data_IF_987200927752
#
_entry.id   IF_987200927752
#
_cell.length_a   1.000
_cell.length_b   1.000
_cell.length_c   1.000
_cell.angle_alpha   90.00
_cell.angle_beta   90.00
_cell.angle_gamma   90.00
#
_symmetry.space_group_name_H-M   'P 1'
#
loop_
_entity.id
_entity.type
_entity.pdbx_description
1 polymer ?
#
# COMPACT_ATOMS: atom_id res chain seq x y z
N UNK A 1 -23.34 -45.85 13.25
CA UNK A 1 -22.61 -45.58 12.18
C UNK A 1 -22.37 -44.06 11.64
N UNK A 2 -20.85 -43.55 12.16
CA UNK A 2 -20.95 -41.73 11.74
C UNK A 2 -20.67 -41.54 10.23
N UNK A 3 -22.03 -40.52 10.35
CA UNK A 3 -21.70 -39.94 8.86
C UNK A 3 -20.41 -39.33 9.10
N UNK A 4 -19.65 -39.45 7.81
CA UNK A 4 -18.60 -38.86 7.18
C UNK A 4 -18.87 -37.12 6.81
N UNK A 5 -18.52 -36.79 7.24
CA UNK A 5 -19.03 -35.09 6.82
C UNK A 5 -17.63 -34.80 5.70
N UNK A 6 -18.05 -34.32 4.85
CA UNK A 6 -17.00 -34.62 3.79
C UNK A 6 -16.07 -33.06 4.48
N UNK A 7 -14.32 -33.03 4.19
CA UNK A 7 -14.01 -31.78 4.53
C UNK A 7 -14.00 -30.85 4.05
N UNK A 8 -14.84 -29.26 4.65
CA UNK A 8 -14.66 -28.21 3.66
C UNK A 8 -13.39 -27.64 2.81
N UNK A 9 -13.44 -27.16 1.61
CA UNK A 9 -12.24 -27.17 1.01
C UNK A 9 -11.35 -26.04 2.32
N UNK A 10 -10.39 -25.95 2.17
CA UNK A 10 -9.39 -25.32 2.76
C UNK A 10 -9.29 -23.52 2.09
N UNK A 11 -10.10 -22.91 2.98
CA UNK A 11 -10.43 -21.58 2.78
C UNK A 11 -9.30 -20.92 1.59
N UNK A 12 -10.61 -20.76 0.40
CA UNK A 12 -9.96 -19.40 0.45
C UNK A 12 -9.81 -17.84 0.70
N UNK A 13 -8.61 -17.93 1.03
CA UNK A 13 -8.52 -17.06 1.61
C UNK A 13 -8.53 -15.72 1.19
N UNK A 14 -9.58 -15.02 1.33
CA UNK A 14 -9.56 -13.66 0.84
C UNK A 14 -8.62 -12.80 1.38
N UNK A 15 -7.68 -12.89 0.55
CA UNK A 15 -6.61 -12.00 1.33
C UNK A 15 -6.96 -10.47 1.22
N UNK A 16 -7.86 -10.42 2.30
CA UNK A 16 -8.11 -8.70 2.49
C UNK A 16 -6.97 -7.62 2.40
N UNK A 17 -6.93 -7.24 1.09
CA UNK A 17 -5.76 -6.15 0.58
C UNK A 17 -6.27 -4.91 1.70
N UNK A 18 -5.28 -5.11 2.86
CA UNK A 18 -5.21 -3.91 3.75
C UNK A 18 -4.87 -2.57 3.03
N UNK A 19 -5.41 -1.54 3.35
CA UNK A 19 -5.52 -0.26 2.66
C UNK A 19 -5.20 0.50 3.81
N UNK A 20 -3.88 1.20 3.80
CA UNK A 20 -3.62 1.83 4.71
C UNK A 20 -3.92 3.62 4.65
N UNK A 21 -4.39 4.38 5.66
CA UNK A 21 -4.68 6.21 5.37
C UNK A 21 -3.22 6.83 5.54
N UNK A 22 -2.87 7.87 4.58
CA UNK A 22 -2.01 8.72 4.91
C UNK A 22 -1.50 8.51 6.54
N UNK A 23 -1.73 8.64 7.57
CA UNK A 23 -1.34 8.88 8.78
C UNK A 23 -0.93 7.26 9.16
N UNK A 24 -1.57 6.16 9.19
CA UNK A 24 -0.80 5.20 8.78
C UNK A 24 0.61 5.08 8.07
N UNK A 25 0.72 5.07 6.97
CA UNK A 25 1.75 5.40 5.83
C UNK A 25 3.09 6.00 6.93
N UNK A 26 2.42 7.20 7.46
CA UNK A 26 3.95 8.51 7.68
C UNK A 26 4.15 7.43 8.74
N UNK A 27 3.47 7.24 10.02
CA UNK A 27 4.05 6.32 10.81
C UNK A 27 4.62 5.19 10.66
N UNK A 28 4.34 4.50 9.82
CA UNK A 28 5.47 3.46 9.10
C UNK A 28 6.45 3.62 8.51
N UNK A 29 6.44 4.44 7.79
CA UNK A 29 7.80 5.09 7.17
C UNK A 29 8.44 5.94 7.78
N UNK A 30 7.81 6.57 8.29
CA UNK A 30 8.53 7.88 9.41
C UNK A 30 7.86 9.31 7.69
N UNK A 31 7.45 9.14 6.94
CA UNK A 31 6.85 10.05 6.00
C UNK A 31 6.29 10.91 7.00
N UNK A 32 6.23 12.32 6.70
CA UNK A 32 5.34 13.34 7.39
C UNK A 32 4.11 13.15 5.98
N UNK A 33 3.19 13.13 6.56
CA UNK A 33 1.88 13.21 5.42
C UNK A 33 1.76 14.28 4.89
N UNK A 34 2.50 15.88 4.97
CA UNK A 34 2.14 16.92 4.18
C UNK A 34 3.31 16.49 2.64
N UNK A 35 4.45 15.86 3.03
CA UNK A 35 5.09 14.72 2.17
C UNK A 35 4.50 13.56 1.22
N UNK A 36 3.73 12.84 1.59
CA UNK A 36 2.61 11.94 1.05
C UNK A 36 1.96 12.88 0.09
N UNK A 37 1.45 14.03 0.78
CA UNK A 37 0.27 14.89 -0.02
C UNK A 37 0.85 15.41 -1.38
N UNK A 38 2.17 15.59 -0.57
CA UNK A 38 3.24 16.77 -2.18
C UNK A 38 3.34 15.81 -3.46
N UNK A 39 3.74 14.40 -2.74
CA UNK A 39 3.84 13.14 -3.53
C UNK A 39 2.91 13.11 -4.73
N UNK A 40 1.57 12.92 -3.88
CA UNK A 40 0.46 12.65 -5.14
C UNK A 40 0.20 13.97 -5.85
N UNK A 41 0.18 15.38 -5.47
CA UNK A 41 0.13 16.40 -5.74
C UNK A 41 1.57 16.58 -7.54
N UNK A 42 2.16 16.25 -7.06
CA UNK A 42 3.36 16.11 -8.26
C UNK A 42 2.69 15.07 -9.69
N UNK A 43 2.82 13.92 -8.71
CA UNK A 43 2.35 13.07 -9.96
C UNK A 43 1.19 13.33 -10.50
N UNK A 44 0.16 13.98 -9.65
CA UNK A 44 -1.16 14.44 -11.09
C UNK A 44 -0.98 15.53 -11.54
N UNK A 45 0.54 15.98 -11.64
CA UNK A 45 1.10 16.93 -12.57
C UNK A 45 2.10 16.60 -13.49
N UNK A 46 2.08 15.56 -13.01
CA UNK A 46 3.21 14.48 -14.27
C UNK A 46 2.89 13.25 -14.61
N UNK A 47 1.82 12.93 -14.81
CA UNK A 47 1.11 11.39 -15.04
C UNK A 47 2.14 10.65 -15.56
N UNK A 48 3.38 11.01 -16.66
CA UNK A 48 4.30 10.20 -16.92
C UNK A 48 6.07 10.42 -16.37
N UNK A 49 5.52 10.81 -15.65
CA UNK A 49 6.65 10.62 -14.31
C UNK A 49 6.84 9.88 -13.32
N UNK A 50 8.16 8.95 -13.06
CA UNK A 50 8.42 7.92 -12.33
C UNK A 50 7.65 8.15 -11.00
N UNK A 51 6.69 7.36 -10.34
CA UNK A 51 6.30 7.77 -9.17
C UNK A 51 7.10 7.59 -8.24
N UNK A 52 7.33 8.77 -7.64
CA UNK A 52 8.08 9.40 -6.34
C UNK A 52 7.76 8.65 -4.96
N UNK A 53 6.43 8.18 -4.74
CA UNK A 53 5.90 7.47 -3.71
C UNK A 53 5.03 6.23 -3.71
N UNK A 54 4.35 5.92 -2.47
CA UNK A 54 4.16 4.53 -2.82
C UNK A 54 2.67 4.73 -3.40
N UNK A 55 2.67 3.45 -4.13
CA UNK A 55 0.98 3.25 -4.92
C UNK A 55 -0.27 4.27 -3.69
N UNK A 56 -1.01 4.70 -4.60
CA UNK A 56 -2.04 5.23 -3.98
C UNK A 56 -3.67 5.12 -4.86
N UNK A 57 -4.49 5.04 -3.79
CA UNK A 57 -6.05 4.78 -4.64
C UNK A 57 -6.63 5.64 -3.72
N UNK A 58 -7.81 5.70 -4.57
CA UNK A 58 -8.63 7.14 -4.21
C UNK A 58 -9.93 6.31 -3.73
N UNK A 59 -10.27 6.31 -2.43
CA UNK A 59 -11.90 5.41 -2.34
C UNK A 59 -13.06 6.98 -1.98
N UNK A 60 -13.44 7.60 -3.10
CA UNK A 60 -14.48 9.02 -2.82
C UNK A 60 -13.77 10.14 -3.02
N UNK A 61 -13.77 10.17 -1.47
CA UNK A 61 -12.72 11.79 -0.74
C UNK A 61 -11.28 11.06 0.00
N UNK A 62 -11.53 10.13 0.15
CA UNK A 62 -10.35 9.17 1.08
C UNK A 62 -9.34 9.08 -0.18
N UNK A 63 -8.09 8.92 0.36
CA UNK A 63 -6.96 8.20 -0.14
C UNK A 63 -6.62 7.71 0.65
N UNK A 64 -6.32 6.03 0.08
CA UNK A 64 -5.77 4.76 0.97
C UNK A 64 -4.85 4.34 0.05
N UNK A 65 -3.70 3.52 0.75
CA UNK A 65 -2.44 3.45 0.21
C UNK A 65 -2.66 1.70 0.34
N UNK A 66 -3.00 0.86 -0.60
CA UNK A 66 -2.41 -0.42 -0.24
C UNK A 66 -0.99 -1.04 0.32
N UNK A 67 -1.01 -1.82 0.96
CA UNK A 67 0.07 -2.29 1.74
C UNK A 67 0.73 -3.12 0.86
N UNK A 68 0.08 -3.86 -0.28
CA UNK A 68 1.38 -4.48 -1.58
C UNK A 68 1.99 -3.29 -1.38
N UNK A 69 1.62 -2.20 -2.31
CA UNK A 69 2.44 -1.01 -2.69
C UNK A 69 3.34 -0.35 -2.23
N UNK A 70 2.50 -0.29 -0.72
CA UNK A 70 3.52 0.43 0.12
C UNK A 70 4.68 -0.71 0.70
N UNK A 71 4.76 -1.73 0.70
CA UNK A 71 6.00 -2.66 1.02
C UNK A 71 6.71 -2.84 -0.85
N UNK A 72 5.84 -3.19 -1.98
CA UNK A 72 6.54 -2.77 -2.94
C UNK A 72 7.48 -1.69 -2.80
N UNK A 73 7.26 -0.99 -2.30
CA UNK A 73 7.58 0.78 -2.95
C UNK A 73 9.15 1.03 -1.43
N UNK A 74 8.48 0.42 -0.12
CA UNK A 74 9.62 0.04 0.44
C UNK A 74 10.82 -0.48 0.22
N UNK A 75 10.78 -2.10 -0.64
CA UNK A 75 11.66 -3.00 -0.68
C UNK A 75 12.35 -2.01 -2.05
N UNK A 76 11.72 -1.11 -2.84
CA UNK A 76 12.42 -0.46 -4.04
C UNK A 76 13.70 0.49 -3.26
N UNK A 77 12.85 0.87 -2.07
CA UNK A 77 14.16 2.42 -1.90
C UNK A 77 14.89 1.37 -0.60
N UNK A 78 14.72 0.33 0.16
CA UNK A 78 15.86 0.00 0.87
C UNK A 78 16.77 -0.91 -0.17
N UNK A 79 16.78 -1.11 -1.49
CA UNK A 79 17.43 -1.37 -2.41
C UNK A 79 18.07 -0.16 -3.06
N UNK A 80 17.91 0.74 -2.73
CA UNK A 80 18.61 2.53 -2.88
C UNK A 80 19.69 2.45 -1.87
N UNK A 81 20.40 2.05 -1.39
CA UNK A 81 20.98 2.49 0.20
C UNK A 81 21.59 4.33 0.06
N UNK A 82 20.84 4.75 0.94
CA UNK A 82 20.98 6.56 0.88
C UNK A 82 22.52 6.49 1.20
N UNK A 83 23.43 6.63 0.37
CA UNK A 83 24.76 6.94 0.20
C UNK A 83 24.73 8.62 0.52
N UNK A 84 24.89 8.98 1.70
CA UNK A 84 25.21 10.27 2.29
C UNK A 84 26.38 10.89 1.80
#
# INVERSE_FOLDING_TARGET
MRDREPPLPPGEQTVVERHLTARELAALTGIREGTLAAWRSRENKRPDSKPIGPRWKRFGRAVRYPESGVSEWMGQRELRPFVK
#
